data_IF_713226769184
#
_entry.id   IF_713226769184
#
_cell.length_a   1.000
_cell.length_b   1.000
_cell.length_c   1.000
_cell.angle_alpha   90.00
_cell.angle_beta   90.00
_cell.angle_gamma   90.00
#
_symmetry.space_group_name_H-M   'P 1'
#
loop_
_entity.id
_entity.type
_entity.pdbx_description
1 polymer ?
#
# COMPACT_ATOMS: atom_id res chain seq x y z
N UNK A 1 4.39 14.31 -6.44
CA UNK A 1 3.67 13.47 -7.78
C UNK A 1 3.74 11.99 -7.38
N UNK A 2 2.67 11.99 -6.51
CA UNK A 2 2.36 10.16 -6.44
C UNK A 2 2.36 9.27 -7.71
N UNK A 3 2.87 8.84 -8.44
CA UNK A 3 2.29 8.01 -9.40
C UNK A 3 1.90 6.96 -9.24
N UNK A 4 0.39 6.76 -9.53
CA UNK A 4 -1.03 5.57 -9.31
C UNK A 4 -1.06 5.10 -10.71
N UNK A 5 -1.05 4.15 -11.05
CA UNK A 5 -1.49 3.17 -12.12
C UNK A 5 -2.95 2.97 -11.31
N UNK A 6 -4.01 3.83 -12.52
CA UNK A 6 -5.17 2.68 -12.32
C UNK A 6 -4.75 1.38 -13.37
N UNK A 7 -5.54 0.24 -12.58
CA UNK A 7 -5.54 -1.24 -12.99
C UNK A 7 -3.59 -2.21 -12.79
N UNK A 8 -3.10 -1.38 -11.71
CA UNK A 8 -1.59 -1.65 -11.23
C UNK A 8 -1.69 -3.64 -10.70
N UNK A 9 -1.12 -4.06 -11.82
CA UNK A 9 -0.88 -5.37 -10.84
C UNK A 9 0.38 -5.23 -9.34
N UNK A 10 -0.69 -5.49 -7.91
CA UNK A 10 0.20 -5.44 -6.92
C UNK A 10 1.59 -6.10 -7.22
N UNK A 11 2.58 -5.24 -6.14
CA UNK A 11 3.81 -6.15 -5.69
C UNK A 11 4.04 -8.00 -5.48
N UNK A 12 4.67 -8.80 -5.81
CA UNK A 12 4.30 -9.53 -5.20
C UNK A 12 4.82 -10.13 -4.20
N UNK A 13 4.06 -10.78 -3.20
CA UNK A 13 3.79 -11.63 -1.93
C UNK A 13 4.56 -12.96 -1.85
N UNK A 14 4.53 -13.15 -0.93
CA UNK A 14 5.20 -14.53 -0.92
C UNK A 14 4.14 -15.42 -0.77
N UNK A 15 3.16 -15.54 -0.14
CA UNK A 15 1.73 -15.95 -0.45
C UNK A 15 0.68 -15.71 -2.06
N UNK A 16 1.36 -16.76 -2.86
CA UNK A 16 0.83 -16.72 -4.16
C UNK A 16 -0.77 -16.97 -4.62
N UNK A 17 -0.99 -17.82 -3.76
CA UNK A 17 -2.69 -18.69 -3.20
C UNK A 17 -3.87 -16.90 -3.27
N UNK A 18 -3.57 -16.11 -2.57
CA UNK A 18 -4.34 -14.73 -2.64
C UNK A 18 -4.08 -13.99 -3.83
N UNK A 19 -5.44 -13.26 -4.75
CA UNK A 19 -5.03 -12.34 -6.06
C UNK A 19 -4.70 -10.58 -4.87
N UNK A 20 -3.62 -9.83 -5.41
CA UNK A 20 -3.62 -8.71 -5.04
C UNK A 20 -4.16 -7.23 -6.26
N UNK A 21 -5.64 -7.51 -6.75
CA UNK A 21 -6.26 -6.24 -7.17
C UNK A 21 -6.98 -5.64 -6.89
N UNK A 22 -5.92 -3.80 -6.30
CA UNK A 22 -6.23 -2.64 -5.62
C UNK A 22 -6.94 -1.95 -7.31
N UNK A 23 -8.18 -1.18 -6.31
CA UNK A 23 -8.10 -0.34 -7.59
C UNK A 23 -7.04 0.86 -8.16
N UNK A 24 -6.53 1.31 -6.83
CA UNK A 24 -5.36 1.87 -6.99
C UNK A 24 -4.51 1.61 -6.14
N UNK A 25 -3.08 1.75 -6.40
CA UNK A 25 -1.87 1.31 -5.90
C UNK A 25 -1.03 2.62 -5.28
N UNK A 26 -0.33 2.56 -4.55
CA UNK A 26 0.39 3.51 -3.83
C UNK A 26 1.94 3.35 -3.50
N UNK A 27 2.97 3.42 -4.52
CA UNK A 27 4.20 3.26 -3.82
C UNK A 27 4.95 4.19 -2.41
N UNK A 28 4.74 4.52 -1.24
CA UNK A 28 4.96 5.40 -0.64
C UNK A 28 6.74 5.49 -0.44
N UNK A 29 7.25 6.29 -0.34
CA UNK A 29 8.64 6.84 -0.08
C UNK A 29 8.73 7.61 1.15
N UNK A 30 7.81 8.26 1.30
CA UNK A 30 7.62 9.06 2.42
C UNK A 30 6.05 8.93 3.24
N UNK A 31 5.71 9.41 4.17
CA UNK A 31 5.11 9.65 5.79
C UNK A 31 4.11 10.52 4.38
N UNK A 32 4.00 10.97 3.55
CA UNK A 32 3.23 11.80 3.02
C UNK A 32 2.56 11.50 1.96
N UNK A 33 3.14 10.76 1.58
CA UNK A 33 2.51 9.67 0.48
C UNK A 33 1.93 9.07 1.10
N UNK A 34 1.85 8.42 2.15
CA UNK A 34 0.80 7.59 3.19
C UNK A 34 -0.60 8.69 3.66
N UNK A 35 -0.37 9.38 3.96
CA UNK A 35 -1.07 10.76 4.70
C UNK A 35 -2.03 10.85 3.29
N UNK A 36 -1.53 11.33 1.73
CA UNK A 36 -2.79 11.49 0.74
C UNK A 36 -3.28 10.37 0.03
N UNK A 37 -2.83 8.90 -0.25
CA UNK A 37 -3.18 7.91 -0.07
C UNK A 37 -4.69 7.42 0.89
N UNK A 38 -4.42 7.78 2.04
CA UNK A 38 -5.56 7.39 3.41
C UNK A 38 -6.42 9.11 2.80
N UNK A 39 -6.21 10.04 2.75
CA UNK A 39 -6.99 11.22 2.54
C UNK A 39 -7.88 10.54 0.86
N UNK A 40 -7.30 10.61 0.29
CA UNK A 40 -7.53 9.83 -1.09
C UNK A 40 -8.79 8.86 -0.92
N UNK A 41 -8.28 7.95 -0.39
CA UNK A 41 -9.61 6.78 -0.12
C UNK A 41 -10.22 6.60 1.35
N UNK A 42 -10.32 8.07 1.74
CA UNK A 42 -11.58 8.34 2.58
C UNK A 42 -12.47 9.63 1.98
N UNK A 43 -11.78 10.13 0.73
CA UNK A 43 -12.74 11.17 0.08
C UNK A 43 -13.47 10.15 -0.89
N UNK A 44 -13.08 9.02 -1.19
CA UNK A 44 -14.10 8.30 -1.97
C UNK A 44 -14.54 6.99 -1.64
N UNK A 45 -15.15 6.81 0.08
CA UNK A 45 -15.66 5.64 0.36
C UNK A 45 -14.91 4.41 -0.04
N UNK A 46 -13.21 3.89 -0.52
CA UNK A 46 -12.63 2.94 -0.04
C UNK A 46 -11.64 2.41 0.91
N UNK A 47 -11.70 1.37 0.63
CA UNK A 47 -10.93 0.12 1.85
C UNK A 47 -9.33 0.94 1.53
N UNK A 48 -8.50 1.10 2.66
CA UNK A 48 -7.30 1.13 2.70
C UNK A 48 -6.13 -0.14 2.93
N UNK A 49 -5.09 -0.94 2.25
CA UNK A 49 -4.74 -1.89 2.39
C UNK A 49 -3.15 -2.12 2.44
N UNK A 50 -2.39 -1.97 3.66
CA UNK A 50 -1.42 -1.78 3.42
C UNK A 50 -0.26 -2.94 3.66
N UNK A 51 0.98 -3.23 2.81
CA UNK A 51 1.69 -3.96 2.10
C UNK A 51 3.46 -3.52 2.55
N UNK A 52 3.85 -4.27 3.55
CA UNK A 52 5.33 -3.53 3.33
C UNK A 52 5.91 -5.10 2.87
N UNK A 53 6.27 -5.99 3.65
CA UNK A 53 7.33 -6.55 3.01
C UNK A 53 6.78 -8.60 1.93
N UNK A 54 5.37 -8.54 2.32
CA UNK A 54 4.69 -9.49 1.78
C UNK A 54 4.29 -10.94 2.28
N UNK A 55 4.96 -10.96 3.09
CA UNK A 55 4.84 -12.17 4.50
C UNK A 55 3.64 -12.58 5.09
N UNK A 56 2.49 -11.44 5.51
CA UNK A 56 1.32 -11.95 5.91
C UNK A 56 0.19 -12.87 5.09
N UNK A 57 -0.16 -13.20 6.16
CA UNK A 57 -1.55 -13.84 4.92
C UNK A 57 -2.93 -13.07 5.00
N UNK A 58 -2.41 -11.96 4.63
CA UNK A 58 -4.32 -11.00 3.99
C UNK A 58 -4.72 -11.88 3.45
N UNK A 59 -6.01 -12.27 3.28
CA UNK A 59 -6.64 -12.66 2.40
C UNK A 59 -6.33 -11.50 1.27
N UNK A 60 -7.24 -12.51 -0.33
CA UNK A 60 -7.74 -11.48 -1.47
C UNK A 60 -7.21 -9.97 -0.83
N UNK A 61 -6.85 -9.42 -1.58
CA UNK A 61 -7.54 -7.97 -2.09
C UNK A 61 -7.63 -7.35 -3.28
N UNK A 62 -9.36 -7.30 -3.47
CA UNK A 62 -9.91 -6.77 -4.49
C UNK A 62 -10.64 -5.25 -4.40
N UNK A 63 -10.07 -4.81 -4.95
CA UNK A 63 -10.70 -3.20 -5.12
C UNK A 63 -9.73 -2.49 -4.00
N UNK A 64 -10.16 -0.62 -3.92
CA UNK A 64 -10.05 -0.25 -2.68
C UNK A 64 -8.23 0.69 -3.33
N UNK A 65 -7.92 0.96 -1.79
CA UNK A 65 -5.98 1.87 -2.11
C UNK A 65 -5.14 0.65 -1.40
N UNK A 66 -4.16 0.06 -2.45
CA UNK A 66 -2.94 -0.56 -1.85
C UNK A 66 -1.76 0.10 -1.09
N UNK A 67 -1.45 0.81 -0.18
CA UNK A 67 -0.55 1.35 0.02
C UNK A 67 0.95 0.55 0.00
N UNK A 68 1.78 0.24 -0.63
CA UNK A 68 3.29 -0.42 -0.32
C UNK A 68 3.92 0.40 0.35
N UNK A 69 4.28 -0.67 1.47
CA UNK A 69 5.59 0.66 2.80
C UNK A 69 7.18 0.50 2.24
N UNK A 70 7.47 -0.62 1.37
CA UNK A 70 8.70 -1.34 1.01
C UNK A 70 9.95 0.08 1.11
N UNK A 71 9.86 0.99 0.87
CA UNK A 71 10.90 1.87 0.90
C UNK A 71 10.72 3.18 1.81
N UNK A 72 9.69 2.35 2.97
CA UNK A 72 10.02 3.09 4.17
C UNK A 72 10.62 2.31 5.17
N UNK A 73 12.14 1.97 4.93
CA UNK A 73 13.08 1.16 5.53
C UNK A 73 13.92 1.89 6.20
N UNK A 74 14.07 2.96 6.40
CA UNK A 74 14.74 3.71 7.16
C UNK A 74 15.12 3.70 8.95
N UNK A 75 15.65 3.46 9.75
CA UNK A 75 15.74 3.10 11.11
C UNK A 75 15.94 4.23 11.50
N UNK A 76 15.52 5.02 12.63
CA UNK A 76 16.27 5.93 13.87
C UNK A 76 15.85 5.71 15.06
N UNK A 77 16.77 6.39 16.08
CA UNK A 77 16.53 5.80 17.49
C UNK A 77 15.93 6.79 18.06
N UNK A 78 15.15 7.07 18.94
CA UNK A 78 14.26 8.04 19.39
C UNK A 78 14.92 8.00 21.11
N UNK A 79 16.06 9.30 21.22
CA UNK A 79 17.47 9.14 22.17
C UNK A 79 16.34 9.57 23.67
N UNK A 80 14.92 9.05 23.77
CA UNK A 80 14.60 9.31 24.96
C UNK A 80 14.51 8.80 25.83
#
# INVERSE_FOLDING_TARGET
MVSASAGAEGPAGFQTGFPIRPDRLVEARTPDDVREAVAYAAGHGLRVTAHATGHGLPGAVEGGVLVVTRALDSVTVDPV
#
